data_IF_199637675344
#
_entry.id   IF_199637675344
#
_cell.length_a   1.000
_cell.length_b   1.000
_cell.length_c   1.000
_cell.angle_alpha   90.00
_cell.angle_beta   90.00
_cell.angle_gamma   90.00
#
_symmetry.space_group_name_H-M   'P 1'
#
loop_
_entity.id
_entity.type
_entity.pdbx_description
1 polymer ?
#
# COMPACT_ATOMS: atom_id res chain seq x y z
N UNK A 1 -14.11 -0.29 -23.69
CA UNK A 1 -13.96 -0.80 -22.37
C UNK A 1 -13.02 0.18 -21.88
N UNK A 2 -13.10 1.23 -21.30
CA UNK A 2 -12.24 2.15 -20.49
C UNK A 2 -12.05 1.55 -19.28
N UNK A 3 -10.70 1.07 -18.85
CA UNK A 3 -10.59 0.97 -17.46
C UNK A 3 -9.47 2.02 -17.11
N UNK A 4 -9.58 2.59 -16.39
CA UNK A 4 -8.08 3.54 -15.93
C UNK A 4 -7.36 2.89 -15.51
N UNK A 5 -6.03 3.31 -15.94
CA UNK A 5 -4.77 2.79 -15.73
C UNK A 5 -4.38 4.24 -14.96
N UNK A 6 -3.89 3.98 -13.45
CA UNK A 6 -3.34 4.40 -12.30
C UNK A 6 -1.43 4.36 -12.84
N UNK A 7 -0.35 4.69 -12.97
CA UNK A 7 0.65 5.08 -12.81
C UNK A 7 1.14 4.73 -11.54
N UNK A 8 1.79 3.89 -11.46
CA UNK A 8 2.34 3.30 -9.58
C UNK A 8 4.12 3.48 -9.79
N UNK A 9 4.28 4.37 -8.59
CA UNK A 9 5.48 4.77 -8.38
C UNK A 9 6.26 3.64 -7.65
N UNK A 10 7.50 2.90 -7.11
CA UNK A 10 7.44 1.94 -6.74
C UNK A 10 8.66 2.32 -6.36
N UNK A 11 9.21 2.09 -5.01
CA UNK A 11 10.43 1.40 -4.27
C UNK A 11 10.80 1.02 -3.03
N UNK A 12 11.94 0.58 -2.86
CA UNK A 12 12.68 -0.16 -1.49
C UNK A 12 13.42 0.81 -0.83
N UNK A 13 12.44 0.91 0.30
CA UNK A 13 13.40 1.66 1.50
C UNK A 13 13.64 1.19 3.06
N UNK A 14 15.23 0.82 2.47
CA UNK A 14 15.65 -0.34 3.20
C UNK A 14 14.93 -1.53 3.15
N UNK A 15 14.19 -2.18 4.44
CA UNK A 15 13.13 -3.30 4.16
C UNK A 15 11.94 -2.80 3.48
N UNK A 16 10.91 -1.70 3.65
CA UNK A 16 10.19 -1.70 2.95
C UNK A 16 9.77 -1.30 1.97
N UNK A 17 8.43 -1.90 1.36
CA UNK A 17 8.89 -1.81 -0.20
C UNK A 17 7.14 -0.40 -0.16
N UNK A 18 7.83 0.66 -0.67
CA UNK A 18 6.66 1.91 -0.92
C UNK A 18 6.17 1.35 -1.89
N UNK A 19 4.86 1.87 -2.12
CA UNK A 19 4.38 2.34 -3.47
C UNK A 19 3.65 3.49 -3.52
N UNK A 20 3.48 4.51 -4.56
CA UNK A 20 2.80 6.07 -4.87
C UNK A 20 1.96 6.10 -5.79
N UNK A 21 0.98 6.83 -5.51
CA UNK A 21 0.03 6.86 -6.41
C UNK A 21 -1.30 8.28 -6.11
N UNK A 22 -1.54 9.27 -6.51
CA UNK A 22 -2.63 10.05 -6.60
C UNK A 22 -2.26 10.57 -5.27
N UNK A 23 -1.10 10.93 -4.85
CA UNK A 23 -0.33 11.40 -3.88
C UNK A 23 -0.54 11.00 -2.38
N UNK A 24 -1.45 9.08 -2.51
CA UNK A 24 -1.49 8.66 -1.64
C UNK A 24 -0.04 7.40 -1.51
N UNK A 25 0.36 7.21 -0.06
CA UNK A 25 1.57 5.83 -0.33
C UNK A 25 1.16 4.81 0.42
N UNK A 26 1.59 3.46 0.04
CA UNK A 26 1.32 2.44 0.67
C UNK A 26 2.75 1.81 1.05
N UNK A 27 2.96 1.91 2.49
CA UNK A 27 4.38 1.07 2.83
C UNK A 27 4.15 -0.21 3.07
N UNK A 28 4.20 -1.45 2.71
CA UNK A 28 4.62 -2.34 3.65
C UNK A 28 6.17 -2.89 4.01
N UNK A 29 5.74 -3.07 5.33
CA UNK A 29 6.77 -3.27 6.67
C UNK A 29 6.88 -4.56 7.31
N UNK A 30 8.07 -4.62 7.20
CA UNK A 30 8.50 -6.46 7.63
C UNK A 30 8.11 -6.23 9.37
N UNK A 31 7.50 -6.81 10.43
CA UNK A 31 7.30 -6.86 11.33
C UNK A 31 7.45 -8.13 12.01
N UNK A 32 7.80 -8.72 13.04
CA UNK A 32 8.23 -9.60 14.21
C UNK A 32 6.54 -10.44 13.68
N UNK A 33 5.59 -9.92 13.77
CA UNK A 33 4.56 -10.39 13.07
C UNK A 33 4.11 -10.62 11.89
N UNK A 34 4.83 -10.45 11.26
CA UNK A 34 4.63 -10.22 9.34
C UNK A 34 4.41 -9.46 8.92
N UNK A 35 3.79 -8.85 7.72
CA UNK A 35 3.85 -7.19 7.34
C UNK A 35 3.01 -6.63 7.58
N UNK A 36 3.03 -5.19 8.16
CA UNK A 36 2.21 -4.06 7.86
C UNK A 36 2.31 -3.14 7.30
N UNK A 37 0.90 -3.07 6.47
CA UNK A 37 0.56 -2.20 5.48
C UNK A 37 0.90 -0.93 6.33
N UNK A 38 1.24 0.27 5.76
CA UNK A 38 0.83 1.82 6.41
C UNK A 38 0.07 2.21 5.03
N UNK A 39 -0.92 3.32 5.21
CA UNK A 39 -1.29 3.70 4.09
C UNK A 39 -1.29 5.56 4.80
N UNK A 40 -0.89 5.97 3.94
CA UNK A 40 -0.40 7.73 3.58
C UNK A 40 -1.37 8.48 2.91
N UNK A 41 -2.48 8.78 3.11
CA UNK A 41 -3.08 9.85 2.43
C UNK A 41 -2.58 11.51 2.50
N UNK A 42 -2.88 11.88 1.35
CA UNK A 42 -2.32 13.28 0.99
C UNK A 42 -2.77 14.43 1.60
N UNK A 43 -3.37 14.06 2.88
CA UNK A 43 -3.34 15.27 4.45
C UNK A 43 -2.19 15.06 5.59
N UNK A 44 -1.58 13.30 5.15
CA UNK A 44 -0.79 13.20 6.07
C UNK A 44 -1.40 12.22 7.19
N UNK A 45 -2.96 11.74 6.99
CA UNK A 45 -3.56 10.93 8.20
C UNK A 45 -2.68 9.47 7.86
N UNK A 46 -2.24 9.00 8.40
CA UNK A 46 -2.15 7.50 8.84
C UNK A 46 -2.82 6.55 9.12
N UNK A 47 -2.80 5.28 8.37
CA UNK A 47 -4.02 4.25 8.93
C UNK A 47 -2.93 2.88 8.75
N UNK A 48 -2.99 1.73 9.29
CA UNK A 48 -2.59 0.55 9.57
C UNK A 48 -2.94 -0.28 9.39
N UNK A 49 -2.76 -1.88 8.86
CA UNK A 49 -3.25 -3.20 8.82
C UNK A 49 -2.14 -3.96 8.65
N UNK A 50 -2.04 -5.05 9.34
CA UNK A 50 -1.80 -6.54 9.33
C UNK A 50 -1.78 -6.82 7.93
N UNK A 51 -0.98 -7.38 7.21
CA UNK A 51 -1.41 -8.43 5.65
C UNK A 51 -0.94 -9.45 5.64
N UNK A 52 -2.28 -10.61 5.41
CA UNK A 52 -2.14 -11.74 5.43
C UNK A 52 -1.75 -12.07 4.19
N UNK A 53 -0.65 -12.59 3.94
CA UNK A 53 -0.21 -13.08 1.97
C UNK A 53 -1.12 -13.91 1.64
N UNK A 54 -1.92 -15.15 2.22
CA UNK A 54 -2.92 -16.20 1.61
C UNK A 54 -4.14 -15.31 1.32
N UNK A 55 -4.28 -14.01 1.22
CA UNK A 55 -5.65 -13.43 0.57
C UNK A 55 -5.35 -12.50 -0.83
N UNK A 56 -6.59 -11.69 -1.48
CA UNK A 56 -6.95 -11.76 -2.63
C UNK A 56 -5.43 -10.36 -2.44
N UNK A 57 -5.10 -10.27 -2.95
CA UNK A 57 -4.05 -8.93 -3.59
C UNK A 57 -5.04 -7.89 -3.86
N UNK A 58 -6.10 -8.30 -4.41
CA UNK A 58 -6.61 -6.76 -5.20
C UNK A 58 -7.57 -6.05 -3.29
N UNK A 59 -7.69 -6.79 -2.54
CA UNK A 59 -8.15 -6.03 -1.10
C UNK A 59 -7.21 -5.31 -0.46
N UNK A 60 -6.30 -5.29 -0.59
CA UNK A 60 -4.90 -4.30 0.05
C UNK A 60 -4.95 -3.06 -1.38
N UNK A 61 -5.35 -3.71 -2.15
CA UNK A 61 -5.29 -2.05 -3.59
C UNK A 61 -6.50 -1.52 -3.34
N UNK A 62 -7.32 -2.61 -3.23
CA UNK A 62 -9.22 -1.44 -3.10
C UNK A 62 -8.85 -0.68 -1.96
N UNK A 63 -8.59 -0.64 -0.51
CA UNK A 63 -8.02 -0.22 0.74
C UNK A 63 -7.42 1.25 0.19
N UNK A 64 -6.34 0.78 -0.10
CA UNK A 64 -5.32 2.25 -0.63
C UNK A 64 -5.84 2.65 -1.86
N UNK A 65 -6.82 2.89 -2.80
CA UNK A 65 -6.78 3.32 -3.63
C UNK A 65 -8.18 3.87 -3.85
N UNK A 66 -9.10 3.01 -3.24
CA UNK A 66 -10.48 3.35 -3.65
C UNK A 66 -11.23 2.51 -4.57
#
# INVERSE_FOLDING_TARGET
GHRLRTKIYVAWLDTTLRLEAKGRKLDLEPTADGIRANFVEPNGDVSHKSVHLNTDPAELIRDWLG
#
